data_IF_712425859493
#
_entry.id   IF_712425859493
#
_cell.length_a   1.000
_cell.length_b   1.000
_cell.length_c   1.000
_cell.angle_alpha   90.00
_cell.angle_beta   90.00
_cell.angle_gamma   90.00
#
_symmetry.space_group_name_H-M   'P 1'
#
loop_
_entity.id
_entity.type
_entity.pdbx_description
1 polymer ?
#
# COMPACT_ATOMS: atom_id res chain seq x y z
N UNK A 1 43.16 7.53 -40.72
CA UNK A 1 41.09 8.03 -40.51
C UNK A 1 40.52 7.57 -39.48
N UNK A 2 41.40 7.11 -38.39
CA UNK A 2 40.77 6.81 -37.17
C UNK A 2 39.43 7.85 -36.37
N UNK A 3 39.35 9.21 -36.50
CA UNK A 3 38.73 10.12 -35.95
C UNK A 3 37.11 9.80 -35.66
N UNK A 4 36.77 9.74 -37.70
CA UNK A 4 35.37 9.54 -37.70
C UNK A 4 34.70 8.43 -37.04
N UNK A 5 35.72 7.07 -37.28
CA UNK A 5 35.03 5.82 -36.71
C UNK A 5 34.79 5.86 -35.20
N UNK A 6 35.51 6.40 -34.25
CA UNK A 6 35.60 6.75 -32.91
C UNK A 6 33.89 8.07 -32.44
N UNK A 7 34.16 8.99 -33.79
CA UNK A 7 32.65 9.50 -33.56
C UNK A 7 31.09 9.05 -33.68
N UNK A 8 31.19 8.22 -34.70
CA UNK A 8 30.68 7.09 -35.36
C UNK A 8 29.81 6.30 -34.11
N UNK A 9 30.93 5.54 -33.52
CA UNK A 9 30.78 4.70 -32.22
C UNK A 9 30.14 5.34 -31.22
N UNK A 10 31.00 6.35 -30.59
CA UNK A 10 30.50 6.80 -29.87
C UNK A 10 29.02 7.89 -29.60
N UNK A 11 28.32 8.04 -31.01
CA UNK A 11 27.13 8.61 -31.33
C UNK A 11 25.78 7.62 -31.16
N UNK A 12 26.55 6.16 -31.65
CA UNK A 12 25.12 4.94 -31.73
C UNK A 12 25.34 4.91 -30.20
N UNK A 13 26.72 4.57 -29.59
CA UNK A 13 26.31 4.56 -28.16
C UNK A 13 25.68 5.56 -26.87
N UNK A 14 25.85 6.78 -27.38
CA UNK A 14 24.88 7.84 -26.48
C UNK A 14 23.54 7.37 -27.10
N UNK A 15 23.27 6.98 -28.45
CA UNK A 15 21.62 7.03 -28.82
C UNK A 15 21.10 5.91 -28.15
N UNK A 16 22.02 5.07 -28.29
CA UNK A 16 21.51 3.82 -27.33
C UNK A 16 21.00 3.53 -26.20
N UNK A 17 21.80 4.12 -25.29
CA UNK A 17 21.72 4.65 -24.18
C UNK A 17 20.74 5.31 -23.77
N UNK A 18 20.12 6.52 -24.62
CA UNK A 18 19.02 7.17 -24.73
C UNK A 18 17.97 6.95 -24.90
N UNK A 19 18.03 5.99 -25.82
CA UNK A 19 16.50 4.98 -26.11
C UNK A 19 16.39 3.39 -25.13
N UNK A 20 17.57 3.14 -24.66
CA UNK A 20 17.43 1.93 -23.89
C UNK A 20 17.02 2.36 -22.25
N UNK A 21 16.97 3.84 -21.71
CA UNK A 21 16.84 4.13 -20.78
C UNK A 21 15.28 3.87 -20.41
N UNK A 22 14.86 2.78 -18.97
CA UNK A 22 13.76 3.31 -19.12
C UNK A 22 13.10 4.44 -18.56
N UNK A 23 11.48 5.06 -18.79
CA UNK A 23 10.94 5.81 -18.29
C UNK A 23 11.59 6.01 -16.89
N UNK A 24 11.90 7.19 -16.07
CA UNK A 24 11.93 7.42 -14.77
C UNK A 24 10.88 7.11 -14.37
N UNK A 25 11.15 5.98 -13.38
CA UNK A 25 9.73 5.37 -12.11
C UNK A 25 9.63 6.98 -11.73
N UNK A 26 8.43 7.50 -11.19
CA UNK A 26 7.71 8.71 -10.53
C UNK A 26 8.61 8.38 -9.26
N UNK A 27 9.13 9.34 -8.66
CA UNK A 27 9.46 8.50 -7.10
C UNK A 27 8.41 9.06 -6.14
N UNK A 28 7.48 8.15 -6.21
CA UNK A 28 6.10 9.08 -5.37
C UNK A 28 6.37 9.70 -3.78
N UNK A 29 6.11 10.81 -3.99
CA UNK A 29 6.53 11.40 -2.57
C UNK A 29 6.32 10.31 -1.62
N UNK A 30 6.83 9.67 -0.48
CA UNK A 30 5.62 9.90 1.04
C UNK A 30 4.97 10.31 1.13
N UNK A 31 3.77 9.71 1.09
CA UNK A 31 2.57 10.42 1.76
C UNK A 31 2.71 10.16 2.65
N UNK A 32 2.37 11.38 3.93
CA UNK A 32 2.58 10.83 5.53
C UNK A 32 1.39 10.42 5.45
N UNK A 33 1.83 9.26 6.30
CA UNK A 33 0.84 7.84 6.35
C UNK A 33 0.66 8.16 8.22
N UNK A 34 1.25 9.46 8.50
CA UNK A 34 0.66 9.02 10.25
C UNK A 34 -0.64 9.45 10.47
N UNK A 35 -1.17 10.74 9.77
CA UNK A 35 -2.96 10.31 10.12
C UNK A 35 -3.76 8.71 9.91
N UNK A 36 -3.31 7.79 9.13
CA UNK A 36 -3.80 6.83 8.41
C UNK A 36 -3.46 6.00 9.41
N UNK A 37 -2.67 6.01 9.79
CA UNK A 37 -1.81 5.15 10.99
C UNK A 37 -2.64 5.23 12.24
N UNK A 38 -3.09 6.92 12.63
CA UNK A 38 -3.32 7.36 13.53
C UNK A 38 -5.35 6.95 13.69
N UNK A 39 -5.44 7.08 12.61
CA UNK A 39 -7.07 6.81 12.32
C UNK A 39 -7.59 5.54 12.47
N UNK A 40 -6.64 4.21 12.05
CA UNK A 40 -6.51 2.60 12.56
C UNK A 40 -6.59 2.85 14.19
N UNK A 41 -5.30 3.34 14.66
CA UNK A 41 -4.87 3.21 15.61
C UNK A 41 -6.54 3.83 16.79
N UNK A 42 -7.11 4.65 16.36
CA UNK A 42 -8.17 5.18 17.31
C UNK A 42 -9.72 4.06 16.75
N UNK A 43 -9.62 3.57 16.06
CA UNK A 43 -10.58 2.61 15.54
C UNK A 43 -9.99 1.36 16.16
N UNK A 44 -9.20 0.62 16.49
CA UNK A 44 -9.15 -0.25 17.26
C UNK A 44 -9.01 -0.07 18.78
N UNK A 45 -8.69 0.98 19.17
CA UNK A 45 -8.85 1.57 20.67
C UNK A 45 -10.09 2.11 21.01
N UNK A 46 -10.71 2.14 19.89
CA UNK A 46 -12.14 2.52 20.53
C UNK A 46 -12.77 4.24 20.54
N UNK A 47 -11.25 4.92 20.57
CA UNK A 47 -11.66 6.39 20.48
C UNK A 47 -12.64 6.81 19.45
N UNK A 48 -12.74 6.31 18.27
CA UNK A 48 -13.61 6.77 16.80
C UNK A 48 -14.53 5.44 16.73
N UNK A 49 -15.88 5.76 16.37
CA UNK A 49 -17.06 4.87 16.53
C UNK A 49 -16.99 4.57 15.06
N UNK A 50 -16.74 2.54 15.03
CA UNK A 50 -16.08 2.11 14.01
C UNK A 50 -17.50 0.92 13.79
N UNK A 51 -18.83 0.78 13.70
CA UNK A 51 -19.82 0.11 13.75
C UNK A 51 -19.42 -1.61 13.70
N UNK A 52 -20.00 -1.83 14.89
CA UNK A 52 -19.65 -3.57 14.21
C UNK A 52 -20.69 -4.10 13.64
N UNK A 53 -20.15 -5.25 12.00
CA UNK A 53 -21.30 -5.70 11.08
C UNK A 53 -21.24 -6.83 11.67
N UNK A 54 -22.57 -8.13 11.90
CA UNK A 54 -22.51 -9.00 12.24
C UNK A 54 -22.39 -10.04 10.82
N UNK A 55 -21.30 -11.06 10.88
CA UNK A 55 -20.94 -11.52 9.92
C UNK A 55 -21.99 -13.05 9.75
N UNK A 56 -22.05 -13.50 10.88
CA UNK A 56 -22.27 -15.15 11.54
C UNK A 56 -22.88 -14.98 12.82
N UNK A 57 -23.51 -16.25 12.89
CA UNK A 57 -23.67 -16.05 14.78
C UNK A 57 -22.43 -15.92 15.48
N UNK A 58 -22.21 -15.43 16.55
CA UNK A 58 -21.14 -15.12 17.56
C UNK A 58 -19.99 -14.62 16.52
N UNK A 59 -20.09 -13.81 15.37
CA UNK A 59 -18.67 -13.42 14.74
C UNK A 59 -19.23 -12.11 14.13
N UNK A 60 -18.35 -11.25 14.69
CA UNK A 60 -18.45 -9.78 13.99
C UNK A 60 -17.21 -9.00 14.10
N UNK A 61 -17.19 -8.38 13.10
CA UNK A 61 -16.16 -7.35 12.61
C UNK A 61 -16.43 -5.14 12.54
N UNK A 62 -15.22 -5.49 12.21
CA UNK A 62 -15.21 -3.77 12.01
C UNK A 62 -16.01 -3.80 10.91
N UNK A 63 -16.77 -2.25 10.59
CA UNK A 63 -16.94 -2.05 9.17
C UNK A 63 -15.81 -1.37 8.38
N UNK A 64 -14.91 -0.62 9.04
CA UNK A 64 -13.60 -0.40 7.83
C UNK A 64 -12.67 -1.60 7.96
N UNK A 65 -12.49 -2.43 9.08
CA UNK A 65 -12.13 -4.19 8.57
C UNK A 65 -12.95 -4.60 7.31
N UNK A 66 -13.80 -4.34 7.30
CA UNK A 66 -14.87 -5.19 6.01
C UNK A 66 -14.25 -4.34 5.02
N UNK A 67 -14.72 -3.10 4.88
CA UNK A 67 -15.19 -2.05 3.63
C UNK A 67 -13.68 -1.71 3.33
N UNK A 68 -13.39 -0.70 4.41
CA UNK A 68 -11.73 -0.31 4.41
C UNK A 68 -12.37 0.92 4.82
N UNK A 69 -11.81 2.14 5.16
CA UNK A 69 -12.04 3.68 5.57
C UNK A 69 -11.27 4.94 3.93
N UNK A 70 -12.08 5.78 4.22
CA UNK A 70 -11.65 6.40 3.18
C UNK A 70 -10.96 7.60 4.45
N UNK A 71 -9.57 7.58 3.26
CA UNK A 71 -8.89 9.30 3.76
C UNK A 71 -8.49 9.52 2.59
N UNK A 72 -8.50 11.18 2.64
CA UNK A 72 -7.72 11.88 1.39
C UNK A 72 -8.08 11.54 -0.23
N UNK A 73 -9.31 11.06 -0.24
CA UNK A 73 -9.42 10.56 -1.51
C UNK A 73 -9.30 9.21 -1.86
N UNK A 74 -8.75 8.20 -1.55
CA UNK A 74 -7.62 6.90 -0.88
C UNK A 74 -8.90 6.11 -0.03
N UNK A 75 -9.21 4.44 -0.51
CA UNK A 75 -9.08 3.64 0.66
C UNK A 75 -8.32 2.95 0.86
N UNK A 76 -8.29 3.06 2.30
CA UNK A 76 -7.24 2.27 3.13
C UNK A 76 -7.74 1.02 3.39
N UNK A 77 -7.27 -0.03 3.76
CA UNK A 77 -7.06 -1.62 4.90
C UNK A 77 -6.55 -1.81 5.62
N UNK A 78 -6.93 -2.47 6.73
CA UNK A 78 -5.80 -3.35 7.00
C UNK A 78 -6.03 -4.45 8.00
N UNK A 79 -5.15 -4.96 8.00
CA UNK A 79 -5.67 -6.42 8.87
C UNK A 79 -4.45 -6.30 10.81
N UNK A 80 -4.89 -7.27 11.25
CA UNK A 80 -3.86 -7.38 12.17
C UNK A 80 -3.13 -8.53 12.47
N UNK A 81 -1.95 -8.73 12.65
CA UNK A 81 -1.15 -10.06 12.50
C UNK A 81 -1.55 -10.64 13.50
N UNK A 82 -1.52 -12.11 13.57
CA UNK A 82 -2.12 -12.98 15.01
C UNK A 82 -3.83 -12.75 14.66
N UNK A 83 -4.51 -12.47 14.51
CA UNK A 83 -5.82 -11.83 14.80
C UNK A 83 -6.82 -12.63 13.71
N UNK A 84 -7.86 -12.73 13.83
CA UNK A 84 -8.83 -13.04 12.80
C UNK A 84 -9.18 -11.44 12.19
N UNK A 85 -9.10 -11.67 10.20
CA UNK A 85 -9.12 -10.54 10.02
C UNK A 85 -10.43 -10.77 9.23
N UNK A 86 -11.10 -9.71 8.53
CA UNK A 86 -12.29 -9.43 7.51
C UNK A 86 -12.39 -8.49 6.36
N UNK A 87 -10.93 -8.02 6.18
CA UNK A 87 -10.57 -7.34 5.16
C UNK A 87 -10.84 -8.16 3.81
N UNK A 88 -10.22 -7.67 2.71
CA UNK A 88 -10.46 -7.68 1.49
C UNK A 88 -9.18 -9.16 1.30
N UNK A 89 -7.90 -8.67 1.71
CA UNK A 89 -6.59 -9.53 1.60
C UNK A 89 -7.20 -10.70 1.86
N UNK A 90 -7.33 -10.70 3.92
CA UNK A 90 -7.26 -11.78 5.06
C UNK A 90 -8.90 -12.82 4.24
N UNK A 91 -9.54 -12.02 3.55
CA UNK A 91 -10.81 -12.99 2.92
C UNK A 91 -10.31 -14.01 1.79
N UNK A 92 -9.52 -13.65 1.37
CA UNK A 92 -8.70 -14.04 -0.56
C UNK A 92 -9.60 -13.32 -1.49
N UNK A 93 -10.34 -12.13 -1.04
CA UNK A 93 -10.62 -11.92 -2.27
C UNK A 93 -10.06 -10.38 -2.67
N UNK A 94 -8.76 -10.20 -2.33
CA UNK A 94 -7.48 -9.59 -3.37
C UNK A 94 -6.25 -10.58 -3.03
N UNK A 95 -6.01 -10.17 -3.80
CA UNK A 95 -3.88 -11.23 -3.68
C UNK A 95 -2.82 -10.34 -3.39
N UNK A 96 -1.77 -10.82 -2.95
CA UNK A 96 -0.77 -9.67 -2.56
C UNK A 96 -0.09 -8.49 -3.86
N UNK A 97 -0.69 -9.71 -4.54
CA UNK A 97 -0.24 -9.12 -6.16
C UNK A 97 -0.96 -7.59 -6.40
N UNK A 98 -2.05 -7.27 -5.92
CA UNK A 98 -3.22 -6.74 -6.18
C UNK A 98 -2.85 -5.29 -4.76
N UNK A 99 -2.21 -5.50 -4.08
CA UNK A 99 -2.25 -4.13 -3.05
C UNK A 99 -0.77 -3.69 -2.85
N UNK A 100 -0.80 -2.54 -1.98
CA UNK A 100 0.46 -1.98 -1.87
C UNK A 100 0.46 -1.81 -0.41
N UNK A 101 1.40 -2.52 0.32
CA UNK A 101 1.65 -2.40 1.51
C UNK A 101 1.84 -1.12 1.88
N UNK A 102 1.51 0.06 2.82
CA UNK A 102 2.07 0.81 2.73
C UNK A 102 2.77 0.84 4.45
N UNK A 103 2.06 0.74 5.81
CA UNK A 103 2.72 0.14 6.82
C UNK A 103 2.39 -1.27 7.16
N UNK A 104 3.69 -1.44 8.33
CA UNK A 104 3.57 -2.00 9.47
C UNK A 104 4.02 -1.30 10.49
N UNK A 105 3.09 -1.40 11.40
CA UNK A 105 2.94 -0.62 12.83
C UNK A 105 3.28 -1.33 13.80
N UNK A 106 4.46 -1.94 14.35
CA UNK A 106 4.42 -2.77 16.10
C UNK A 106 4.79 -2.19 16.91
N UNK A 107 4.47 -0.89 17.30
CA UNK A 107 4.94 0.04 18.57
C UNK A 107 3.66 0.13 19.23
N UNK A 108 2.50 -0.55 18.83
CA UNK A 108 1.29 -0.89 19.34
C UNK A 108 0.89 -2.01 19.99
N UNK A 109 0.05 -2.54 21.11
CA UNK A 109 -0.09 -3.74 21.66
C UNK A 109 -0.25 -4.98 20.89
N UNK A 110 -0.38 -4.51 19.71
CA UNK A 110 -1.25 -5.17 18.31
C UNK A 110 -0.27 -4.87 17.57
N UNK A 111 0.79 -5.84 16.12
CA UNK A 111 0.84 -5.39 15.39
C UNK A 111 0.04 -5.15 13.90
N UNK A 112 -0.19 -3.97 13.47
CA UNK A 112 -1.39 -3.86 12.14
C UNK A 112 -0.71 -4.06 11.18
N UNK A 113 -0.80 -4.04 9.74
CA UNK A 113 -0.34 -4.06 8.62
C UNK A 113 -1.46 -3.10 8.15
N UNK A 114 -1.53 -1.66 7.73
CA UNK A 114 -2.21 -0.84 6.07
C UNK A 114 -1.52 -1.38 4.74
N UNK A 115 -2.26 -1.43 3.87
CA UNK A 115 -2.52 -0.93 2.83
C UNK A 115 -3.92 -0.59 1.66
N UNK A 116 -3.38 -0.43 0.40
CA UNK A 116 -4.50 -0.63 -0.47
C UNK A 116 -4.19 -0.97 -1.87
N UNK A 117 -5.58 -0.90 -2.33
CA UNK A 117 -5.48 -1.60 -3.66
C UNK A 117 -4.76 -0.64 -4.92
N UNK A 118 -4.09 -1.44 -5.21
CA UNK A 118 -3.46 -0.50 -6.54
C UNK A 118 -3.92 0.05 -7.51
#
# INVERSE_FOLDING_TARGET
MIGIEVLLLAGVFLWALFVLLPPATPLAAPSDLTPVVQAVRDRLGGTVADPLINLAPGTSARASNLRGFSFDGAVYYYYIESAPNFDPLSRGLLTHEQVEVLVRDDSGPRTFVIYRVR
#
